data_IF_499039461596
#
_entry.id   IF_499039461596
#
_cell.length_a   1.000
_cell.length_b   1.000
_cell.length_c   1.000
_cell.angle_alpha   90.00
_cell.angle_beta   90.00
_cell.angle_gamma   90.00
#
_symmetry.space_group_name_H-M   'P 1'
#
loop_
_entity.id
_entity.type
_entity.pdbx_description
1 polymer ?
#
# COMPACT_ATOMS: atom_id res chain seq x y z
N UNK A 1 -48.54 17.54 20.63
CA UNK A 1 -47.18 15.89 19.52
C UNK A 1 -46.11 16.28 19.10
N UNK A 2 -45.48 15.25 19.57
CA UNK A 2 -43.81 15.34 19.82
C UNK A 2 -43.42 16.22 18.52
N UNK A 3 -42.25 16.79 18.39
CA UNK A 3 -41.29 16.98 17.36
C UNK A 3 -40.76 15.72 17.03
N UNK A 4 -40.47 15.20 15.16
CA UNK A 4 -39.79 14.26 15.58
C UNK A 4 -38.13 14.10 15.71
N UNK A 5 -37.95 13.10 16.19
CA UNK A 5 -36.66 12.56 16.59
C UNK A 5 -35.52 13.18 15.68
N UNK A 6 -34.63 13.82 15.63
CA UNK A 6 -33.86 14.19 14.73
C UNK A 6 -32.85 12.97 14.80
N UNK A 7 -32.99 11.56 14.17
CA UNK A 7 -32.29 10.21 13.61
C UNK A 7 -30.62 11.30 13.44
N UNK A 8 -29.44 10.74 14.77
CA UNK A 8 -28.73 11.54 14.51
C UNK A 8 -27.58 10.15 13.35
N UNK A 9 -27.98 10.43 12.12
CA UNK A 9 -27.17 10.16 10.97
C UNK A 9 -26.28 10.76 10.74
N UNK A 10 -24.87 10.19 10.59
CA UNK A 10 -23.80 10.83 10.47
C UNK A 10 -23.85 11.46 9.18
N UNK A 11 -23.19 13.04 9.96
CA UNK A 11 -23.54 13.82 8.66
C UNK A 11 -22.49 13.40 7.51
N UNK A 12 -22.91 13.25 6.12
CA UNK A 12 -22.25 13.19 5.08
C UNK A 12 -22.00 14.57 4.46
N UNK A 13 -20.71 14.95 4.29
CA UNK A 13 -19.92 16.22 4.09
C UNK A 13 -20.15 16.64 2.72
N UNK A 14 -20.33 17.34 2.31
CA UNK A 14 -21.04 18.08 0.76
C UNK A 14 -19.44 18.38 0.19
N UNK A 15 -19.62 18.28 -1.18
CA UNK A 15 -18.28 18.09 -1.88
C UNK A 15 -17.77 19.60 -1.81
N UNK A 16 -19.13 20.20 -1.46
CA UNK A 16 -17.39 21.46 -0.97
C UNK A 16 -16.30 21.18 -0.47
N UNK A 17 -16.85 20.91 0.96
CA UNK A 17 -16.08 20.67 2.43
C UNK A 17 -15.01 19.58 2.17
N UNK A 18 -15.33 18.46 1.27
CA UNK A 18 -14.48 17.77 0.64
C UNK A 18 -13.57 18.36 0.03
N UNK A 19 -14.07 19.26 -1.32
CA UNK A 19 -12.75 20.06 -1.58
C UNK A 19 -12.20 20.82 -0.92
N UNK A 20 -12.37 21.56 0.21
CA UNK A 20 -11.93 22.33 1.09
C UNK A 20 -10.87 21.36 1.98
N UNK A 21 -11.54 20.40 2.23
CA UNK A 21 -10.76 19.34 3.23
C UNK A 21 -8.99 19.03 1.93
N UNK A 22 -8.96 18.44 0.96
CA UNK A 22 -8.70 18.14 0.08
C UNK A 22 -7.58 18.95 -0.12
N UNK A 23 -7.24 20.52 -0.07
CA UNK A 23 -6.48 21.63 0.04
C UNK A 23 -5.62 21.46 1.36
N UNK A 24 -6.45 21.09 2.70
CA UNK A 24 -5.58 21.32 3.98
C UNK A 24 -4.72 20.52 3.94
N UNK A 25 -3.51 21.25 4.71
CA UNK A 25 -2.31 21.23 5.37
C UNK A 25 -2.40 19.32 5.84
N UNK A 26 -3.14 18.97 6.54
CA UNK A 26 -3.69 17.72 6.67
C UNK A 26 -3.82 16.25 6.04
N UNK A 27 -4.65 16.84 4.82
CA UNK A 27 -4.84 16.42 3.90
C UNK A 27 -3.17 15.81 2.78
N UNK A 28 -2.50 17.08 2.45
CA UNK A 28 -1.55 17.01 1.89
C UNK A 28 -0.33 16.28 2.79
N UNK A 29 -0.21 16.20 3.99
CA UNK A 29 0.17 15.42 5.02
C UNK A 29 0.18 13.83 4.77
N UNK A 30 -1.12 13.64 5.04
CA UNK A 30 -1.65 12.31 4.79
C UNK A 30 -1.00 11.25 3.37
N UNK A 31 -1.27 12.16 2.15
CA UNK A 31 -0.88 11.94 1.08
C UNK A 31 0.94 11.84 0.88
N UNK A 32 1.74 12.47 1.87
CA UNK A 32 3.47 12.66 1.57
C UNK A 32 3.34 11.27 1.96
N UNK A 33 2.67 11.06 3.05
CA UNK A 33 3.05 9.69 4.03
C UNK A 33 2.57 8.34 3.46
N UNK A 34 1.43 8.37 2.94
CA UNK A 34 1.32 7.31 2.10
C UNK A 34 2.31 7.32 0.78
N UNK A 35 3.04 8.33 0.07
CA UNK A 35 3.28 8.22 -1.10
C UNK A 35 4.89 7.73 -0.20
N UNK A 36 5.55 8.92 0.65
CA UNK A 36 6.65 8.33 0.87
C UNK A 36 7.19 6.71 1.64
N UNK A 37 6.20 6.05 1.54
CA UNK A 37 6.38 4.13 1.61
C UNK A 37 6.16 3.70 0.14
N UNK A 38 5.10 4.01 -0.07
CA UNK A 38 4.40 2.86 -1.07
C UNK A 38 5.68 3.29 -2.55
N UNK A 39 5.60 4.42 -2.93
CA UNK A 39 7.18 5.20 -4.13
C UNK A 39 7.88 4.32 -3.72
N UNK A 40 8.93 4.25 -3.17
CA UNK A 40 10.19 3.33 -2.77
C UNK A 40 10.10 1.80 -2.89
N UNK A 41 8.56 1.50 -2.14
CA UNK A 41 8.21 0.28 -2.31
C UNK A 41 8.19 -0.35 -3.76
N UNK A 42 7.48 0.34 -4.34
CA UNK A 42 7.29 -0.22 -6.06
C UNK A 42 8.37 -0.22 -6.62
N UNK A 43 9.52 0.76 -6.25
CA UNK A 43 10.66 0.99 -6.98
C UNK A 43 11.53 -0.28 -6.74
N UNK A 44 11.41 -0.55 -5.18
CA UNK A 44 12.40 -2.08 -4.95
C UNK A 44 11.87 -3.09 -5.70
N UNK A 45 10.55 -3.53 -5.64
CA UNK A 45 10.04 -4.04 -6.24
C UNK A 45 10.32 -3.93 -7.93
N UNK A 46 9.86 -3.35 -8.53
CA UNK A 46 10.34 -3.39 -10.15
C UNK A 46 11.71 -3.66 -10.10
N UNK A 47 12.62 -3.25 -9.66
CA UNK A 47 14.33 -3.27 -9.60
C UNK A 47 14.38 -4.90 -9.59
N UNK A 48 13.85 -5.62 -8.77
CA UNK A 48 13.80 -6.51 -7.82
C UNK A 48 13.22 -8.04 -9.53
N UNK A 49 12.09 -7.27 -9.55
CA UNK A 49 11.28 -8.21 -10.95
C UNK A 49 12.56 -7.98 -12.00
N UNK A 50 12.66 -6.46 -12.00
CA UNK A 50 14.03 -6.48 -13.63
C UNK A 50 15.40 -8.02 -13.09
N UNK A 51 15.82 -7.53 -12.31
CA UNK A 51 16.93 -8.15 -11.45
C UNK A 51 16.71 -9.79 -11.90
N UNK A 52 15.03 -10.58 -11.85
CA UNK A 52 15.26 -11.63 -12.17
C UNK A 52 14.80 -11.89 -13.71
N UNK A 53 14.24 -10.76 -14.44
CA UNK A 53 14.34 -10.92 -15.69
C UNK A 53 15.73 -11.01 -16.15
N UNK A 54 16.34 -9.95 -15.98
CA UNK A 54 17.91 -10.18 -16.91
C UNK A 54 18.17 -11.45 -16.02
N UNK A 55 18.18 -12.29 -14.88
CA UNK A 55 19.09 -13.42 -14.61
C UNK A 55 18.87 -14.26 -15.42
N UNK A 56 17.07 -14.14 -15.62
CA UNK A 56 16.31 -15.56 -16.19
C UNK A 56 16.76 -15.56 -18.24
N UNK A 57 16.97 -14.36 -18.41
CA UNK A 57 17.57 -14.11 -19.81
C UNK A 57 19.16 -14.37 -20.36
N UNK A 58 19.63 -13.80 -19.29
CA UNK A 58 20.74 -13.81 -19.81
C UNK A 58 22.35 -14.81 -18.76
N UNK A 59 21.59 -15.45 -17.41
CA UNK A 59 21.84 -16.14 -16.89
C UNK A 59 21.89 -17.80 -16.91
N UNK A 60 21.05 -18.33 -18.00
CA UNK A 60 20.33 -19.56 -17.43
C UNK A 60 21.06 -20.73 -17.05
N UNK A 61 22.50 -20.83 -17.18
CA UNK A 61 23.37 -21.77 -16.17
C UNK A 61 23.01 -21.43 -14.73
N UNK A 62 22.95 -19.89 -14.23
CA UNK A 62 22.81 -19.95 -12.79
C UNK A 62 21.30 -20.20 -12.65
N UNK A 63 20.36 -19.90 -13.35
CA UNK A 63 19.23 -20.10 -13.04
C UNK A 63 18.94 -21.68 -12.87
N UNK A 64 19.51 -22.30 -13.60
CA UNK A 64 19.70 -23.72 -13.91
C UNK A 64 19.86 -24.24 -12.85
N UNK A 65 21.24 -23.95 -11.73
CA UNK A 65 21.94 -24.53 -10.41
C UNK A 65 20.66 -25.38 -10.03
N UNK A 66 20.91 -26.81 -9.80
CA UNK A 66 20.28 -27.40 -8.90
C UNK A 66 20.60 -27.17 -7.27
N UNK A 67 19.26 -27.03 -6.76
CA UNK A 67 19.73 -26.85 -5.15
C UNK A 67 18.88 -28.02 -4.42
N UNK A 68 18.27 -28.35 -4.43
CA UNK A 68 17.56 -30.04 -4.01
C UNK A 68 16.52 -30.66 -4.89
N UNK A 69 17.37 -31.93 -5.63
CA UNK A 69 16.56 -32.53 -6.39
C UNK A 69 16.06 -31.71 -7.91
N UNK A 70 15.08 -31.64 -8.15
CA UNK A 70 14.84 -31.13 -9.49
C UNK A 70 14.21 -29.42 -8.95
N UNK A 71 14.60 -28.58 -7.98
CA UNK A 71 14.36 -27.60 -7.69
C UNK A 71 15.57 -26.95 -8.21
N UNK A 72 15.84 -25.84 -8.86
CA UNK A 72 16.97 -25.00 -9.08
C UNK A 72 16.60 -23.40 -8.50
N UNK A 73 17.98 -22.83 -8.93
CA UNK A 73 17.88 -21.15 -8.52
C UNK A 73 16.28 -20.47 -9.21
N UNK A 74 16.03 -20.89 -10.49
CA UNK A 74 15.06 -20.18 -10.84
C UNK A 74 13.42 -20.02 -10.48
N UNK A 75 13.59 -21.36 -10.00
CA UNK A 75 12.21 -22.20 -9.33
C UNK A 75 11.61 -21.16 -8.24
N UNK A 76 13.82 -21.31 -7.31
CA UNK A 76 13.47 -20.29 -6.02
C UNK A 76 13.31 -18.88 -6.36
N UNK A 77 13.92 -18.33 -7.19
CA UNK A 77 13.50 -17.03 -7.70
C UNK A 77 12.56 -16.58 -8.01
N UNK A 78 11.78 -17.20 -8.58
CA UNK A 78 10.14 -16.85 -9.10
C UNK A 78 9.64 -17.35 -8.07
N UNK A 79 9.34 -18.37 -7.26
CA UNK A 79 9.02 -18.18 -5.71
C UNK A 79 8.59 -17.52 -4.91
N UNK A 80 10.47 -16.59 -4.67
CA UNK A 80 10.32 -15.43 -3.91
C UNK A 80 9.67 -14.33 -4.99
N UNK A 81 9.61 -13.88 -6.06
CA UNK A 81 8.95 -13.00 -6.51
C UNK A 81 7.63 -12.87 -6.15
N UNK A 82 6.39 -14.04 -5.89
CA UNK A 82 5.36 -14.30 -5.69
C UNK A 82 5.24 -13.83 -3.97
N UNK A 83 6.42 -14.26 -3.03
CA UNK A 83 6.39 -14.15 -1.95
C UNK A 83 6.17 -12.85 -1.61
N UNK A 84 7.24 -12.06 -2.39
CA UNK A 84 7.51 -10.77 -2.28
C UNK A 84 6.13 -9.83 -2.46
N UNK A 85 5.46 -10.40 -2.77
CA UNK A 85 3.56 -9.62 -2.83
C UNK A 85 2.77 -9.55 -2.07
N UNK A 86 3.06 -10.97 -1.00
CA UNK A 86 2.82 -10.89 0.29
C UNK A 86 3.57 -10.01 1.13
N UNK A 87 5.15 -9.93 0.95
CA UNK A 87 5.28 -9.40 2.27
C UNK A 87 5.24 -7.77 2.02
N UNK A 88 5.29 -7.21 0.70
CA UNK A 88 5.25 -6.01 0.46
C UNK A 88 3.49 -5.41 0.94
N UNK A 89 2.41 -6.06 0.92
CA UNK A 89 1.19 -6.21 1.03
C UNK A 89 1.29 -6.00 2.60
N UNK A 90 1.85 -7.08 3.36
CA UNK A 90 1.81 -7.00 4.78
C UNK A 90 2.41 -5.70 5.64
N UNK A 91 3.72 -5.22 5.03
CA UNK A 91 4.73 -4.19 5.35
C UNK A 91 3.66 -3.26 5.16
N UNK A 92 3.08 -3.00 4.03
CA UNK A 92 1.99 -2.07 3.38
C UNK A 92 1.23 -1.81 4.72
N UNK A 93 0.28 -3.11 5.31
CA UNK A 93 -0.39 -2.81 6.15
C UNK A 93 -0.20 -2.61 7.87
N UNK A 94 1.22 -3.16 7.88
CA UNK A 94 1.67 -2.86 9.35
C UNK A 94 2.13 -0.80 9.32
N UNK A 95 2.38 -0.53 7.91
CA UNK A 95 2.22 0.68 8.39
C UNK A 95 1.91 1.59 8.39
N UNK A 96 0.26 1.18 7.24
CA UNK A 96 -0.54 1.97 7.35
C UNK A 96 -1.34 2.06 8.38
N UNK A 97 -1.57 0.76 9.30
CA UNK A 97 -2.00 0.89 11.00
C UNK A 97 -1.34 1.50 11.49
N UNK A 98 -0.19 2.51 11.80
CA UNK A 98 0.78 2.61 12.43
C UNK A 98 0.44 4.11 12.31
N UNK A 99 0.54 4.43 10.60
CA UNK A 99 1.28 6.05 10.11
C UNK A 99 -0.35 6.49 9.23
N UNK A 100 -1.01 5.62 8.64
CA UNK A 100 -2.36 6.48 7.87
C UNK A 100 -3.22 6.46 8.48
N UNK A 101 -3.84 5.46 9.45
CA UNK A 101 -5.47 5.33 9.88
C UNK A 101 -5.12 6.27 10.67
N UNK A 102 -4.46 6.47 11.60
CA UNK A 102 -5.15 8.09 12.70
C UNK A 102 -5.42 8.54 12.16
N UNK A 103 -4.88 9.06 11.23
CA UNK A 103 -4.30 10.71 10.55
C UNK A 103 -5.68 10.38 9.73
N UNK A 104 -6.32 9.35 8.80
CA UNK A 104 -7.42 9.52 8.34
C UNK A 104 -8.23 9.48 9.42
N UNK A 105 -8.05 8.69 10.14
CA UNK A 105 -9.34 8.74 11.72
C UNK A 105 -9.95 10.51 12.10
N UNK A 106 -8.52 11.23 12.19
CA UNK A 106 -8.98 12.27 12.45
C UNK A 106 -9.25 13.54 11.62
N UNK A 107 -9.15 13.15 10.66
CA UNK A 107 -10.07 14.09 9.13
C UNK A 107 -11.39 13.51 9.28
N UNK A 108 -11.42 12.35 9.29
CA UNK A 108 -13.27 11.85 8.92
C UNK A 108 -13.93 12.42 10.04
N UNK A 109 -13.49 12.38 11.57
CA UNK A 109 -13.46 12.59 12.90
C UNK A 109 -14.25 14.53 12.99
N UNK A 110 -13.23 15.41 12.06
CA UNK A 110 -13.27 16.61 11.53
C UNK A 110 -14.54 16.69 10.54
N UNK A 111 -14.85 16.06 9.85
CA UNK A 111 -15.64 16.11 9.00
C UNK A 111 -17.25 15.29 8.74
N UNK A 112 -17.42 14.55 9.55
CA UNK A 112 -18.47 14.03 10.27
C UNK A 112 -18.89 14.58 11.61
N UNK A 113 -18.00 15.44 12.31
CA UNK A 113 -18.67 16.33 13.20
C UNK A 113 -19.97 17.29 12.86
#
# INVERSE_FOLDING_TARGET
MSAPTEAHGVRQPTAAEFRAMQVSPQFKELKRTYRSFTFPMSIAFFVWYLVFVIAATYAPDFMGTKVVGSINLGVILGMTQFLTTFVITWVYIKYANKNIEPRARAIREEMEG
#
